data_IF_750714102409
#
_entry.id   IF_750714102409
#
_cell.length_a   1.000
_cell.length_b   1.000
_cell.length_c   1.000
_cell.angle_alpha   90.00
_cell.angle_beta   90.00
_cell.angle_gamma   90.00
#
_symmetry.space_group_name_H-M   'P 1'
#
loop_
_entity.id
_entity.type
_entity.pdbx_description
1 polymer ?
#
# COMPACT_ATOMS: atom_id res chain seq x y z
N UNK A 1 31.67 -12.34 35.99
CA UNK A 1 30.63 -13.33 35.30
C UNK A 1 29.09 -13.01 34.48
N UNK A 2 27.83 -12.60 35.82
CA UNK A 2 26.81 -12.20 35.23
C UNK A 2 26.69 -10.92 33.72
N UNK A 3 27.61 -10.15 33.52
CA UNK A 3 27.17 -9.18 32.84
C UNK A 3 27.73 -10.16 31.72
N UNK A 4 28.73 -10.37 31.03
CA UNK A 4 29.29 -10.85 29.90
C UNK A 4 27.81 -11.82 29.10
N UNK A 5 26.97 -12.37 29.82
CA UNK A 5 26.18 -13.67 29.74
C UNK A 5 24.91 -12.88 28.64
N UNK A 6 24.68 -11.75 29.61
CA UNK A 6 23.46 -10.60 29.34
C UNK A 6 23.88 -9.61 28.02
N UNK A 7 25.39 -9.43 27.72
CA UNK A 7 25.59 -8.98 26.60
C UNK A 7 25.61 -10.03 25.65
N UNK A 8 25.96 -11.49 25.83
CA UNK A 8 25.98 -11.96 24.86
C UNK A 8 24.38 -12.46 24.31
N UNK A 9 23.28 -12.51 25.41
CA UNK A 9 22.15 -12.81 24.78
C UNK A 9 21.40 -11.81 24.30
N UNK A 10 21.83 -10.30 24.65
CA UNK A 10 21.65 -9.31 23.91
C UNK A 10 21.61 -8.97 22.34
N UNK A 11 23.36 -9.71 22.21
CA UNK A 11 23.80 -9.88 21.00
C UNK A 11 23.45 -11.16 19.82
N UNK A 12 23.04 -12.24 20.72
CA UNK A 12 22.26 -13.04 20.10
C UNK A 12 20.60 -12.95 19.51
N UNK A 13 20.05 -12.05 20.58
CA UNK A 13 18.44 -11.86 20.39
C UNK A 13 18.65 -11.22 19.21
N UNK A 14 19.24 -10.12 19.05
CA UNK A 14 19.57 -8.89 17.47
C UNK A 14 20.07 -9.83 16.35
N UNK A 15 20.72 -11.11 16.76
CA UNK A 15 21.23 -11.49 15.35
C UNK A 15 20.09 -12.74 15.16
N UNK A 16 18.76 -12.89 15.80
CA UNK A 16 17.60 -13.38 14.94
C UNK A 16 17.18 -12.97 13.70
N UNK A 17 17.32 -13.92 12.40
CA UNK A 17 16.91 -13.34 11.50
C UNK A 17 15.60 -13.22 11.60
N UNK A 18 14.82 -11.59 11.38
CA UNK A 18 13.38 -11.42 10.67
C UNK A 18 13.23 -12.21 10.13
N UNK A 19 12.83 -13.17 9.93
CA UNK A 19 12.61 -14.29 9.01
C UNK A 19 10.72 -14.30 8.63
N UNK A 20 10.36 -13.43 7.95
CA UNK A 20 8.73 -13.32 7.61
C UNK A 20 8.36 -14.96 7.88
N UNK A 21 7.33 -14.66 8.57
CA UNK A 21 5.90 -16.25 8.90
C UNK A 21 5.35 -16.02 8.12
N UNK A 22 4.71 -17.01 7.37
CA UNK A 22 3.23 -17.44 6.45
C UNK A 22 2.11 -17.88 7.61
N UNK A 23 1.64 -16.71 6.90
CA UNK A 23 0.35 -17.65 8.01
C UNK A 23 0.11 -18.94 8.15
N UNK A 24 -0.69 -19.14 9.45
CA UNK A 24 -1.02 -20.74 9.17
C UNK A 24 -2.90 -21.13 8.75
N UNK A 25 -3.33 -21.80 9.00
CA UNK A 25 -3.95 -22.41 8.22
C UNK A 25 -5.44 -21.71 9.20
N UNK A 26 -5.17 -22.17 10.89
CA UNK A 26 -5.63 -21.45 11.42
C UNK A 26 -6.10 -19.51 11.93
N UNK A 27 -4.77 -19.03 11.85
CA UNK A 27 -4.60 -17.65 11.37
C UNK A 27 -5.44 -17.09 10.13
N UNK A 28 -5.18 -17.84 9.44
CA UNK A 28 -6.26 -17.36 8.24
C UNK A 28 -7.59 -17.48 8.05
N UNK A 29 -8.54 -18.65 8.84
CA UNK A 29 -9.30 -18.67 9.40
C UNK A 29 -10.05 -17.51 10.13
N UNK A 30 -9.17 -17.52 11.41
CA UNK A 30 -9.42 -16.27 12.15
C UNK A 30 -9.58 -14.91 11.52
N UNK A 31 -8.93 -14.41 10.48
CA UNK A 31 -8.69 -13.56 9.53
C UNK A 31 -9.65 -13.10 8.97
N UNK A 32 -10.51 -14.31 8.53
CA UNK A 32 -11.83 -14.34 7.74
C UNK A 32 -12.29 -14.19 8.24
N UNK A 33 -12.73 -13.86 9.76
CA UNK A 33 -14.05 -14.00 10.88
C UNK A 33 -13.88 -12.27 11.07
N UNK A 34 -12.95 -12.08 10.74
CA UNK A 34 -12.28 -10.43 11.96
C UNK A 34 -12.38 -9.43 10.43
N UNK A 35 -11.92 -9.74 9.49
CA UNK A 35 -11.87 -8.71 8.15
C UNK A 35 -12.94 -8.57 7.36
N UNK A 36 -12.76 -6.97 6.85
CA UNK A 36 -13.69 -6.13 6.22
C UNK A 36 -14.48 -5.55 6.99
N UNK A 37 -14.35 -5.22 8.66
CA UNK A 37 -14.79 -4.40 9.67
C UNK A 37 -14.34 -3.25 9.27
N UNK A 38 -15.28 -2.29 8.98
CA UNK A 38 -14.70 -0.92 9.04
C UNK A 38 -15.23 -0.02 10.34
N UNK A 39 -13.84 0.65 10.79
CA UNK A 39 -13.48 1.00 12.12
C UNK A 39 -14.29 2.51 11.88
N UNK A 40 -15.62 2.42 12.13
CA UNK A 40 -16.48 4.05 12.32
C UNK A 40 -16.50 3.97 13.89
N UNK A 41 -15.26 4.97 15.16
CA UNK A 41 -15.36 4.71 16.07
C UNK A 41 -16.57 4.92 16.78
N UNK A 42 -17.22 4.48 18.19
CA UNK A 42 -18.47 4.52 18.54
C UNK A 42 -18.68 6.46 18.14
N UNK A 43 -19.85 5.98 17.58
CA UNK A 43 -20.97 7.44 17.30
C UNK A 43 -20.89 8.57 16.48
N UNK A 44 -20.01 9.07 15.47
CA UNK A 44 -20.05 9.81 14.70
C UNK A 44 -20.41 9.80 12.93
N UNK A 45 -21.62 9.83 12.51
CA UNK A 45 -22.23 10.02 11.27
C UNK A 45 -21.84 11.57 11.09
N UNK A 46 -20.55 11.37 9.83
CA UNK A 46 -20.64 13.00 10.10
C UNK A 46 -21.32 13.40 8.87
N UNK A 47 -22.24 14.49 8.81
CA UNK A 47 -23.69 14.98 8.02
C UNK A 47 -22.94 16.25 7.52
N UNK A 48 -21.51 16.04 7.03
CA UNK A 48 -20.56 17.08 6.58
C UNK A 48 -20.17 16.79 5.06
N UNK A 49 -20.78 16.83 4.13
CA UNK A 49 -20.23 16.69 2.88
C UNK A 49 -19.02 17.38 2.56
N UNK A 50 -17.92 16.52 2.36
CA UNK A 50 -16.86 16.89 2.57
C UNK A 50 -16.49 17.46 0.84
N UNK A 51 -15.61 18.83 0.54
CA UNK A 51 -15.08 19.15 -0.98
C UNK A 51 -14.83 17.87 -1.77
N UNK A 52 -15.61 17.52 -2.58
CA UNK A 52 -15.09 16.53 -3.70
C UNK A 52 -14.00 17.05 -4.17
N UNK A 53 -12.82 16.12 -4.65
CA UNK A 53 -11.78 15.89 -4.75
C UNK A 53 -11.40 15.10 -5.96
N UNK A 54 -10.40 15.39 -6.75
CA UNK A 54 -10.24 13.92 -8.26
C UNK A 54 -11.13 12.64 -8.14
N UNK A 55 -12.07 12.63 -9.58
CA UNK A 55 -12.65 11.80 -9.82
C UNK A 55 -14.32 11.87 -8.68
N UNK A 56 -14.53 12.80 -8.05
CA UNK A 56 -15.54 12.94 -7.25
C UNK A 56 -15.24 12.52 -5.71
N UNK A 57 -14.47 12.65 -5.52
CA UNK A 57 -13.79 11.39 -4.39
C UNK A 57 -13.74 12.27 -3.15
N UNK A 58 -13.84 12.13 -1.80
CA UNK A 58 -13.66 12.74 -0.77
C UNK A 58 -12.24 12.24 0.02
N UNK A 59 -11.69 12.81 0.54
CA UNK A 59 -10.82 12.27 2.48
C UNK A 59 -12.02 11.70 3.22
N UNK A 60 -11.48 10.84 3.42
CA UNK A 60 -11.98 9.48 4.75
C UNK A 60 -11.43 10.09 5.45
N UNK A 61 -12.78 9.63 6.84
CA UNK A 61 -11.95 9.88 8.01
C UNK A 61 -11.31 8.86 8.61
N UNK A 62 -10.25 9.37 9.92
CA UNK A 62 -9.95 8.30 10.26
C UNK A 62 -10.56 6.38 10.93
N UNK A 63 -10.00 5.99 10.21
CA UNK A 63 -10.42 4.25 10.27
C UNK A 63 -11.45 4.11 9.66
N UNK A 64 -11.90 5.40 8.58
CA UNK A 64 -13.30 4.54 7.82
C UNK A 64 -12.62 3.43 6.79
N UNK A 65 -11.92 3.46 6.07
CA UNK A 65 -11.11 2.18 5.79
C UNK A 65 -9.78 2.23 6.28
N UNK A 66 -9.69 0.79 7.10
CA UNK A 66 -8.88 0.90 8.22
C UNK A 66 -7.40 -0.13 7.15
N UNK A 67 -7.96 -0.76 6.65
CA UNK A 67 -7.13 -1.73 5.53
C UNK A 67 -5.88 -0.82 4.36
N UNK A 68 -6.67 0.24 4.74
CA UNK A 68 -5.60 1.24 3.84
C UNK A 68 -4.69 2.03 4.04
N UNK A 69 -3.46 1.03 3.31
CA UNK A 69 -1.97 1.33 3.10
C UNK A 69 -1.25 2.35 2.29
N UNK A 70 -0.53 3.68 3.06
CA UNK A 70 0.07 4.40 2.63
C UNK A 70 1.79 3.63 1.96
N UNK A 71 2.27 3.56 0.60
CA UNK A 71 3.82 3.24 0.39
C UNK A 71 4.21 4.27 -0.08
N UNK A 72 5.57 4.83 0.79
CA UNK A 72 6.59 5.50 0.34
C UNK A 72 7.56 4.57 -0.05
N UNK A 73 8.12 4.86 -1.07
CA UNK A 73 9.57 4.38 -1.89
C UNK A 73 10.72 5.25 -2.55
N UNK A 74 11.33 5.00 -1.62
CA UNK A 74 12.68 6.15 -2.36
C UNK A 74 13.38 5.84 -3.02
N UNK A 75 13.62 6.60 -4.15
CA UNK A 75 15.27 6.44 -5.18
C UNK A 75 15.97 7.38 -4.80
N UNK A 76 17.30 7.32 -5.78
CA UNK A 76 18.05 8.46 -6.16
C UNK A 76 17.16 9.39 -6.63
N UNK A 77 17.33 10.59 -6.10
CA UNK A 77 16.28 11.66 -6.76
C UNK A 77 14.95 11.80 -6.67
N UNK A 78 14.16 10.52 -6.27
CA UNK A 78 12.71 10.42 -6.42
C UNK A 78 11.79 9.85 -5.59
N UNK A 79 10.84 10.03 -5.29
CA UNK A 79 10.21 9.68 -4.31
C UNK A 79 8.63 9.11 -5.03
N UNK A 80 8.65 7.72 -4.72
CA UNK A 80 6.99 7.15 -5.44
C UNK A 80 5.79 6.85 -4.29
N UNK A 81 4.64 7.03 -4.53
CA UNK A 81 3.55 6.81 -3.85
C UNK A 81 2.88 5.96 -4.26
N UNK A 82 2.07 4.97 -3.49
CA UNK A 82 1.91 3.73 -3.74
C UNK A 82 0.78 3.54 -2.75
N UNK A 83 -0.42 2.57 -3.24
CA UNK A 83 -1.10 2.53 -2.33
C UNK A 83 -0.99 0.65 -2.23
N UNK A 84 -1.60 0.26 -0.85
CA UNK A 84 -1.70 -1.14 -0.96
C UNK A 84 -2.91 -1.41 0.15
N UNK A 85 -3.67 -2.88 0.52
CA UNK A 85 -4.46 -3.49 1.72
C UNK A 85 -4.13 -3.90 2.51
N UNK A 86 -4.03 -3.82 3.78
CA UNK A 86 -3.43 -4.72 4.55
C UNK A 86 -4.73 -5.91 4.68
N UNK A 87 -4.72 -6.83 4.25
CA UNK A 87 -5.38 -8.49 4.08
C UNK A 87 -5.08 -9.46 5.40
N UNK A 88 -4.06 -9.24 6.17
CA UNK A 88 -3.61 -10.05 7.45
C UNK A 88 -3.05 -9.02 8.60
N UNK A 89 -3.17 -8.81 9.71
CA UNK A 89 -1.91 -8.66 10.56
C UNK A 89 -0.81 -7.98 10.10
N UNK A 90 -0.39 -8.65 9.24
CA UNK A 90 1.30 -8.42 8.73
C UNK A 90 1.54 -8.36 7.17
N UNK A 91 0.30 -8.72 6.59
CA UNK A 91 0.29 -8.86 4.65
C UNK A 91 -0.16 -7.58 3.95
N UNK A 92 0.40 -7.66 3.33
CA UNK A 92 0.26 -6.17 2.59
C UNK A 92 -0.06 -6.58 1.21
N UNK A 93 -1.27 -6.23 0.55
CA UNK A 93 -1.65 -6.80 -1.12
C UNK A 93 -1.04 -5.61 -1.22
N UNK A 94 -0.33 -5.43 -2.63
CA UNK A 94 0.46 -3.98 -3.48
C UNK A 94 0.35 -4.52 -4.73
N UNK A 95 0.59 -3.80 -5.85
CA UNK A 95 1.18 -4.12 -7.30
C UNK A 95 2.35 -4.26 -7.40
N UNK A 96 2.49 -5.06 -8.40
CA UNK A 96 3.99 -5.65 -8.90
C UNK A 96 4.85 -4.11 -8.93
N UNK A 97 4.48 -3.22 -9.87
CA UNK A 97 4.85 -2.00 -10.55
C UNK A 97 5.22 -1.43 -9.22
N UNK A 98 4.80 -1.22 -8.03
CA UNK A 98 5.29 -0.49 -6.98
C UNK A 98 6.61 -0.45 -6.49
N UNK A 99 6.76 -2.16 -6.59
CA UNK A 99 7.82 -2.46 -5.58
C UNK A 99 8.82 -2.67 -6.43
N UNK A 100 9.00 -2.85 -8.12
CA UNK A 100 9.75 -2.78 -8.76
C UNK A 100 10.44 -1.54 -9.15
N UNK A 101 11.80 -1.62 -9.41
CA UNK A 101 12.07 -0.51 -10.08
C UNK A 101 12.84 -0.95 -11.70
N UNK A 102 12.47 0.17 -12.73
CA UNK A 102 12.77 -0.46 -14.34
C UNK A 102 13.65 0.89 -14.72
N UNK A 103 14.21 0.26 -15.57
CA UNK A 103 15.44 0.93 -16.69
C UNK A 103 13.83 1.43 -17.56
N UNK A 104 13.70 2.46 -17.45
CA UNK A 104 12.56 2.73 -18.56
C UNK A 104 12.65 2.64 -20.14
N UNK A 105 13.68 3.45 -20.57
CA UNK A 105 14.12 3.35 -21.84
C UNK A 105 14.41 2.20 -22.03
N UNK A 106 15.14 1.25 -21.57
CA UNK A 106 15.31 -0.27 -21.93
C UNK A 106 14.29 -1.26 -21.86
N UNK A 107 13.44 -0.75 -20.59
CA UNK A 107 12.09 -1.95 -20.78
C UNK A 107 10.82 -1.85 -22.33
N UNK A 108 11.25 0.25 -22.24
CA UNK A 108 9.99 0.05 -23.77
C UNK A 108 10.98 -0.14 -24.59
N UNK A 109 11.96 -0.41 -25.13
CA UNK A 109 12.70 -0.96 -26.39
C UNK A 109 12.56 -2.79 -25.91
N UNK A 110 12.70 -3.52 -24.89
CA UNK A 110 12.03 -4.24 -24.94
C UNK A 110 10.78 -5.41 -25.07
N UNK A 111 9.53 -4.06 -24.74
CA UNK A 111 8.35 -4.82 -24.86
C UNK A 111 8.06 -4.09 -26.50
N UNK A 112 8.88 -3.56 -26.93
CA UNK A 112 8.73 -3.09 -28.95
C UNK A 112 9.19 -4.32 -30.00
N UNK A 113 9.73 -5.21 -29.23
CA UNK A 113 11.06 -6.38 -29.67
C UNK A 113 9.79 -7.68 -29.35
N UNK A 114 8.41 -7.65 -28.93
CA UNK A 114 8.14 -8.77 -28.57
C UNK A 114 8.83 -10.19 -27.46
N UNK A 115 9.51 -9.52 -26.70
CA UNK A 115 10.62 -10.43 -25.99
C UNK A 115 9.60 -10.12 -24.66
N UNK A 116 9.41 -11.52 -24.24
CA UNK A 116 8.32 -11.40 -23.02
C UNK A 116 9.48 -11.72 -21.85
N UNK A 117 10.66 -11.04 -21.57
CA UNK A 117 10.94 -10.90 -20.12
C UNK A 117 10.38 -9.98 -19.26
N UNK A 118 10.53 -10.74 -18.00
CA UNK A 118 10.00 -9.86 -16.69
C UNK A 118 11.21 -9.04 -16.28
N UNK A 119 10.81 -7.75 -17.16
CA UNK A 119 11.76 -6.88 -17.74
C UNK A 119 12.49 -6.27 -16.77
N UNK A 120 14.00 -6.59 -16.88
CA UNK A 120 15.42 -6.54 -16.04
C UNK A 120 14.77 -5.55 -15.04
N UNK A 121 14.17 -6.10 -13.94
CA UNK A 121 13.60 -5.42 -13.22
C UNK A 121 14.14 -5.97 -11.99
N UNK A 122 14.53 -4.85 -10.73
CA UNK A 122 15.27 -4.76 -9.61
C UNK A 122 14.46 -4.43 -8.59
N UNK A 123 13.82 -5.63 -7.71
CA UNK A 123 12.93 -5.60 -6.27
C UNK A 123 13.82 -4.48 -5.63
N UNK A 124 12.85 -3.71 -5.08
CA UNK A 124 13.53 -2.31 -4.43
C UNK A 124 13.49 -2.92 -3.29
N UNK A 125 14.63 -2.58 -2.14
CA UNK A 125 15.31 -3.02 -1.29
C UNK A 125 14.09 -2.73 0.09
N UNK A 126 14.01 -3.51 0.85
CA UNK A 126 12.78 -3.68 1.92
C UNK A 126 12.60 -1.77 2.62
N UNK A 127 14.29 -1.70 3.62
CA UNK A 127 14.31 -0.55 3.74
C UNK A 127 14.15 0.82 2.64
N UNK A 128 13.66 0.82 1.83
CA UNK A 128 13.47 2.07 0.55
C UNK A 128 12.14 1.87 0.68
N UNK A 129 11.16 1.01 1.46
CA UNK A 129 9.51 0.94 1.69
C UNK A 129 9.18 1.44 2.64
N UNK A 130 9.01 2.55 3.23
CA UNK A 130 7.89 2.82 3.99
C UNK A 130 6.02 2.79 3.79
N UNK A 131 5.90 1.93 4.98
CA UNK A 131 4.46 1.58 5.35
C UNK A 131 4.03 2.64 6.22
N UNK A 132 2.89 3.00 5.62
CA UNK A 132 2.10 3.77 6.44
C UNK A 132 0.30 3.15 6.98
N UNK A 133 0.16 3.03 7.89
CA UNK A 133 -1.26 2.48 8.09
C UNK A 133 -2.21 3.30 9.01
N UNK A 134 -3.56 3.32 8.85
CA UNK A 134 -4.22 3.90 9.90
C UNK A 134 -4.32 5.80 9.95
N UNK A 135 -3.31 6.31 9.15
CA UNK A 135 -3.37 7.63 8.56
C UNK A 135 -4.16 7.93 7.67
N UNK A 136 -5.24 9.32 7.56
CA UNK A 136 -5.61 9.97 6.48
C UNK A 136 -4.95 11.44 6.35
N UNK A 137 -4.08 11.70 6.65
CA UNK A 137 -3.22 12.50 6.20
C UNK A 137 -1.46 12.62 6.99
N UNK A 138 -1.05 12.11 5.65
CA UNK A 138 0.43 12.34 6.06
C UNK A 138 1.09 14.20 6.24
N UNK A 139 1.18 14.08 7.61
CA UNK A 139 2.41 15.59 7.51
C UNK A 139 3.84 15.30 7.13
N UNK A 140 3.95 16.36 6.80
CA UNK A 140 5.65 16.63 6.09
C UNK A 140 6.77 15.48 6.78
N UNK A 141 7.12 14.75 5.86
CA UNK A 141 8.03 13.53 6.67
C UNK A 141 8.91 14.45 7.32
N UNK A 142 9.59 16.02 6.91
CA UNK A 142 10.56 16.42 8.07
C UNK A 142 9.90 16.56 9.66
N UNK A 143 8.98 16.29 10.02
CA UNK A 143 8.30 16.84 11.54
C UNK A 143 7.31 15.39 11.69
N UNK A 144 8.17 14.22 11.83
CA UNK A 144 7.60 12.99 12.50
C UNK A 144 6.92 13.48 13.84
N UNK A 145 5.26 13.79 13.78
CA UNK A 145 4.93 13.76 15.29
C UNK A 145 4.70 12.21 15.64
N UNK A 146 4.37 12.18 16.53
CA UNK A 146 4.33 10.53 17.36
C UNK A 146 3.12 9.56 16.66
N UNK A 147 2.31 10.32 16.22
CA UNK A 147 1.34 9.83 15.84
C UNK A 147 1.80 9.10 14.29
N UNK A 148 2.35 10.05 13.59
CA UNK A 148 3.28 9.39 12.17
C UNK A 148 4.40 8.21 12.69
N UNK A 149 4.70 7.97 13.89
CA UNK A 149 5.72 7.22 14.05
C UNK A 149 5.12 5.76 14.72
N UNK A 150 3.50 6.02 15.29
CA UNK A 150 2.88 4.71 15.40
C UNK A 150 1.98 4.35 14.25
N UNK A 151 2.07 4.74 12.72
CA UNK A 151 1.48 4.86 12.24
C UNK A 151 3.11 3.83 11.05
N UNK A 152 4.07 4.31 11.37
CA UNK A 152 5.14 3.50 10.01
C UNK A 152 5.69 1.93 11.11
N UNK A 153 5.34 1.23 10.08
CA UNK A 153 5.89 -0.07 10.05
C UNK A 153 6.99 -0.81 8.98
N UNK A 154 7.60 -1.16 9.52
CA UNK A 154 9.55 -2.07 8.45
C UNK A 154 8.76 -3.48 7.98
N UNK A 155 9.14 -2.88 6.44
CA UNK A 155 8.89 -4.47 5.84
C UNK A 155 10.23 -5.38 6.21
N UNK A 156 9.41 -6.97 5.89
CA UNK A 156 10.43 -7.82 6.12
C UNK A 156 11.24 -8.74 5.35
N UNK A 157 9.90 -8.39 4.00
CA UNK A 157 9.96 -9.80 3.28
C UNK A 157 9.29 -8.76 1.88
N UNK A 158 9.42 -9.10 0.97
CA UNK A 158 8.84 -8.80 -0.42
C UNK A 158 8.70 -9.98 -1.08
N UNK A 159 7.46 -9.79 -1.77
CA UNK A 159 7.30 -11.47 -3.13
C UNK A 159 6.46 -10.47 -4.14
N UNK A 160 7.00 -10.66 -5.50
CA UNK A 160 6.10 -10.42 -6.44
C UNK A 160 5.94 -11.26 -7.34
N UNK A 161 4.59 -11.40 -7.97
CA UNK A 161 4.02 -12.51 -8.50
C UNK A 161 4.40 -12.65 -9.99
N UNK A 162 4.29 -13.58 -10.83
CA UNK A 162 5.08 -13.59 -12.30
C UNK A 162 4.38 -12.23 -13.20
N UNK A 163 4.72 -11.05 -12.87
CA UNK A 163 4.91 -9.89 -12.98
C UNK A 163 5.02 -9.89 -14.86
N UNK A 164 4.21 -9.81 -15.75
CA UNK A 164 4.32 -9.29 -16.95
C UNK A 164 4.37 -7.84 -17.26
N UNK A 165 5.45 -7.29 -17.12
CA UNK A 165 6.21 -5.54 -17.31
C UNK A 165 5.18 -5.38 -19.09
N UNK A 166 5.44 -5.89 -19.98
CA UNK A 166 5.25 -5.83 -21.75
C UNK A 166 3.34 -5.61 -21.41
N UNK A 167 2.78 -6.29 -20.53
CA UNK A 167 1.45 -6.91 -21.12
C UNK A 167 0.60 -6.56 -19.69
N UNK A 168 0.95 -6.05 -18.41
CA UNK A 168 0.72 -5.51 -17.47
C UNK A 168 0.14 -6.65 -16.57
N UNK A 169 0.26 -8.44 -17.26
CA UNK A 169 -0.31 -9.36 -16.30
C UNK A 169 -0.16 -9.76 -15.12
N UNK A 170 -0.38 -10.01 -14.15
CA UNK A 170 -0.32 -10.30 -12.55
C UNK A 170 0.60 -9.31 -11.70
N UNK A 171 0.27 -7.80 -12.07
CA UNK A 171 0.67 -6.72 -11.09
C UNK A 171 0.45 -6.75 -10.02
N UNK A 172 1.00 -7.69 -9.65
CA UNK A 172 0.97 -8.13 -8.00
C UNK A 172 1.61 -8.71 -7.15
N UNK A 173 1.92 -7.88 -6.04
CA UNK A 173 3.00 -8.07 -5.20
C UNK A 173 2.40 -8.32 -3.29
N UNK A 174 3.24 -8.65 -2.74
CA UNK A 174 2.62 -9.15 -1.00
C UNK A 174 4.09 -8.39 -0.49
N UNK A 175 3.98 -7.65 0.55
CA UNK A 175 4.73 -7.37 1.39
C UNK A 175 4.16 -7.89 3.19
N UNK A 176 5.74 -8.38 2.99
CA UNK A 176 5.14 -8.84 4.89
C UNK A 176 6.03 -7.59 5.68
N UNK A 177 5.59 -7.75 6.97
CA UNK A 177 5.56 -6.63 7.82
C UNK A 177 6.20 -7.36 8.69
N UNK A 178 7.36 -6.37 9.48
CA UNK A 178 8.32 -7.02 10.64
C UNK A 178 7.64 -7.41 11.92
N UNK A 179 6.36 -6.97 12.05
CA UNK A 179 5.63 -6.88 13.54
C UNK A 179 3.98 -7.03 12.79
N UNK A 180 3.17 -7.75 13.76
CA UNK A 180 2.17 -7.25 13.91
C UNK A 180 1.34 -6.34 13.85
N UNK A 181 0.10 -5.45 13.04
CA UNK A 181 -0.58 -4.25 12.70
C UNK A 181 -1.76 -4.53 14.18
N UNK A 182 -1.45 -3.33 15.20
CA UNK A 182 -2.35 -4.14 16.20
C UNK A 182 -4.23 -3.86 15.62
N UNK A 183 -5.19 -4.57 16.04
CA UNK A 183 -6.52 -4.32 15.74
C UNK A 183 -6.90 -3.16 16.09
N UNK A 184 -6.52 -2.41 17.20
CA UNK A 184 -6.76 -0.87 17.61
C UNK A 184 -6.47 0.26 16.45
N UNK A 185 -5.65 0.26 15.58
CA UNK A 185 -5.03 1.24 14.44
C UNK A 185 -5.70 0.38 13.02
N UNK A 186 -5.67 -0.49 12.74
CA UNK A 186 -6.34 -1.02 11.51
C UNK A 186 -6.61 -2.79 11.61
N UNK A 187 -7.91 -3.16 10.55
CA UNK A 187 -8.11 -4.09 10.37
C UNK A 187 -8.20 -4.49 8.96
N UNK A 188 -7.96 -5.85 8.59
CA UNK A 188 -7.47 -6.44 7.77
C UNK A 188 -9.06 -6.56 6.49
N UNK A 189 -8.35 -5.92 5.13
CA UNK A 189 -9.54 -6.31 4.46
C UNK A 189 -9.96 -7.92 3.80
N UNK A 190 -11.36 -8.19 3.67
CA UNK A 190 -11.49 -9.79 3.44
C UNK A 190 -10.98 -10.03 1.97
N UNK A 191 -10.29 -10.98 1.41
CA UNK A 191 -10.13 -11.54 0.08
C UNK A 191 -11.10 -12.21 -0.17
N UNK A 192 -11.48 -11.95 -1.39
CA UNK A 192 -12.76 -12.26 -1.92
C UNK A 192 -11.91 -13.85 -2.61
N UNK A 193 -13.45 -14.58 -2.78
CA UNK A 193 -13.06 -16.15 -3.43
C UNK A 193 -13.80 -16.04 -4.33
N UNK A 194 -12.92 -17.07 -5.92
CA UNK A 194 -13.59 -17.20 -7.20
C UNK A 194 -15.14 -16.63 -7.73
N UNK A 195 -16.04 -16.96 -6.61
CA UNK A 195 -17.32 -17.00 -6.80
C UNK A 195 -18.40 -15.98 -6.10
N UNK A 196 -17.29 -14.67 -5.69
CA UNK A 196 -17.83 -13.55 -5.27
C UNK A 196 -18.32 -12.88 -6.14
N UNK A 197 -19.25 -12.62 -6.22
CA UNK A 197 -20.56 -11.58 -6.92
C UNK A 197 -20.12 -10.26 -6.57
N UNK A 198 -19.43 -9.54 -8.31
CA UNK A 198 -18.97 -8.01 -7.21
C UNK A 198 -20.55 -6.99 -7.75
N UNK A 199 -20.53 -6.30 -6.66
CA UNK A 199 -21.88 -5.37 -6.58
C UNK A 199 -21.59 -4.33 -8.31
N UNK A 200 -22.63 -3.77 -8.10
CA UNK A 200 -22.72 -2.89 -9.87
C UNK A 200 -21.82 -1.30 -8.95
N UNK A 201 -21.85 -1.16 -7.90
CA UNK A 201 -20.89 -0.16 -6.82
C UNK A 201 -19.64 -0.58 -6.30
N UNK A 202 -18.05 -0.37 -6.57
CA UNK A 202 -17.41 -0.53 -5.37
C UNK A 202 -16.64 0.59 -5.13
N UNK A 203 -15.76 0.67 -4.36
CA UNK A 203 -15.04 2.00 -3.44
C UNK A 203 -13.52 1.45 -3.66
N UNK A 204 -12.69 2.70 -4.22
CA UNK A 204 -11.17 2.51 -4.10
C UNK A 204 -11.35 3.27 -2.99
N UNK A 205 -10.31 3.28 -2.32
CA UNK A 205 -9.65 3.68 -0.74
C UNK A 205 -8.16 3.65 -1.46
N UNK A 206 -7.31 5.02 -1.63
CA UNK A 206 -6.02 4.87 -1.69
C UNK A 206 -5.65 6.47 -1.30
N UNK A 207 -4.00 6.21 -1.42
CA UNK A 207 -3.28 7.37 -1.01
C UNK A 207 -2.40 7.69 -3.06
N UNK A 208 -2.57 8.46 -3.60
CA UNK A 208 -1.62 8.77 -5.05
C UNK A 208 -2.07 10.12 -5.65
N UNK A 209 -1.19 10.02 -6.47
CA UNK A 209 -1.49 11.43 -7.30
C UNK A 209 -1.47 11.28 -9.00
N UNK A 210 -2.45 11.77 -9.58
CA UNK A 210 -2.95 11.40 -10.60
C UNK A 210 -1.72 12.20 -12.08
N UNK A 211 -1.28 11.51 -12.98
CA UNK A 211 -0.49 11.93 -14.16
C UNK A 211 -1.85 12.83 -15.40
N UNK A 212 -2.40 13.50 -14.93
CA UNK A 212 -3.33 14.01 -16.52
C UNK A 212 -2.51 14.72 -17.39
N UNK A 213 -2.38 13.83 -18.61
CA UNK A 213 -1.56 14.54 -19.59
C UNK A 213 -0.10 15.38 -19.47
N UNK A 214 0.76 14.70 -19.31
CA UNK A 214 2.33 14.30 -18.92
C UNK A 214 2.35 16.36 -18.65
N UNK A 215 1.25 16.90 -17.56
CA UNK A 215 1.58 18.34 -16.83
C UNK A 215 1.81 18.01 -15.79
N UNK A 216 2.98 17.97 -14.88
CA UNK A 216 3.15 18.14 -13.81
C UNK A 216 2.92 18.92 -13.00
N UNK A 217 1.63 19.57 -12.77
CA UNK A 217 0.63 20.05 -11.80
C UNK A 217 1.49 20.57 -10.40
N UNK A 218 2.32 21.15 -10.67
CA UNK A 218 3.12 22.05 -10.00
C UNK A 218 1.84 23.63 -9.89
N UNK A 219 0.92 23.23 -8.69
CA UNK A 219 0.14 24.67 -8.23
C UNK A 219 1.41 25.57 -7.94
N UNK A 220 2.23 26.32 -8.62
CA UNK A 220 3.10 27.09 -8.32
C UNK A 220 2.25 28.50 -7.56
N UNK A 221 2.15 27.97 -6.76
CA UNK A 221 2.44 29.56 -5.60
C UNK A 221 2.16 29.01 -4.16
N UNK A 222 3.33 28.91 -3.56
CA UNK A 222 3.60 29.11 -1.71
C UNK A 222 4.03 27.59 -1.20
N UNK A 223 5.29 27.60 -1.03
CA UNK A 223 5.31 26.46 0.04
C UNK A 223 4.44 26.99 1.20
N UNK A 224 3.51 25.61 0.65
CA UNK A 224 2.40 25.58 2.33
C UNK A 224 2.06 24.38 2.23
N UNK A 225 1.43 23.66 3.56
CA UNK A 225 1.19 22.28 3.95
C UNK A 225 0.17 21.43 2.85
N UNK A 226 -0.27 21.83 1.49
CA UNK A 226 -1.12 21.31 0.48
C UNK A 226 -0.46 20.14 -0.15
N UNK A 227 0.88 19.97 -0.01
CA UNK A 227 1.93 19.06 -0.76
C UNK A 227 1.34 17.66 0.00
N UNK A 228 1.01 17.43 0.92
CA UNK A 228 1.38 15.69 1.46
C UNK A 228 0.35 14.83 0.89
N UNK A 229 0.58 13.27 0.43
CA UNK A 229 0.15 12.74 0.20
C UNK A 229 -1.50 12.07 1.13
N UNK A 230 -2.42 12.68 0.63
CA UNK A 230 -3.85 12.59 1.71
C UNK A 230 -4.64 11.55 0.34
N UNK A 231 -5.29 10.32 1.49
CA UNK A 231 -5.91 9.19 1.40
C UNK A 231 -7.07 9.83 0.82
N UNK A 232 -7.63 8.66 -0.10
CA UNK A 232 -8.90 9.26 -0.88
C UNK A 232 -9.66 8.17 -0.79
N UNK A 233 -10.89 8.39 -0.95
CA UNK A 233 -12.59 7.40 -1.77
C UNK A 233 -12.73 7.82 -2.75
N UNK A 234 -12.64 6.70 -3.78
CA UNK A 234 -13.75 7.08 -5.01
C UNK A 234 -14.70 6.00 -5.34
N UNK A 235 -15.83 6.55 -5.73
CA UNK A 235 -16.87 5.83 -6.36
C UNK A 235 -16.61 5.16 -7.47
N UNK A 236 -16.94 4.11 -7.74
CA UNK A 236 -16.48 3.06 -9.08
C UNK A 236 -17.93 2.34 -9.66
N UNK A 237 -18.33 2.67 -10.95
CA UNK A 237 -18.90 1.90 -11.52
C UNK A 237 -18.54 0.16 -12.26
N UNK A 238 -18.89 -1.01 -11.79
CA UNK A 238 -18.25 -1.73 -12.21
C UNK A 238 -18.90 -2.34 -13.45
N UNK A 239 -18.50 -2.37 -14.68
CA UNK A 239 -19.41 -2.64 -15.98
C UNK A 239 -18.67 -3.97 -16.43
N UNK A 240 -19.48 -4.82 -17.42
CA UNK A 240 -19.51 -6.06 -17.43
C UNK A 240 -17.85 -6.39 -18.13
N UNK A 241 -17.10 -5.82 -18.79
CA UNK A 241 -15.88 -5.63 -19.30
C UNK A 241 -14.92 -6.11 -18.73
N UNK A 242 -14.61 -5.65 -17.55
CA UNK A 242 -13.09 -5.32 -16.86
C UNK A 242 -13.37 -6.39 -15.78
N UNK A 243 -13.13 -7.46 -15.61
CA UNK A 243 -12.74 -8.09 -14.09
C UNK A 243 -11.29 -8.56 -14.57
N UNK A 244 -10.70 -7.42 -14.48
CA UNK A 244 -9.31 -7.40 -13.45
C UNK A 244 -9.60 -6.74 -12.01
N UNK A 245 -9.22 -7.13 -11.12
CA UNK A 245 -8.68 -6.70 -9.84
C UNK A 245 -8.64 -5.45 -9.78
N UNK A 246 -10.10 -4.69 -9.35
CA UNK A 246 -10.04 -3.24 -9.26
C UNK A 246 -8.75 -1.99 -9.26
N UNK A 247 -7.99 -2.17 -10.37
CA UNK A 247 -6.86 -1.03 -10.73
C UNK A 247 -6.72 -0.53 -8.78
N UNK A 248 -6.13 -1.00 -8.03
CA UNK A 248 -5.57 -0.68 -6.96
C UNK A 248 -4.12 -0.02 -7.40
N UNK A 249 -3.95 1.34 -7.73
CA UNK A 249 -2.78 2.01 -7.98
C UNK A 249 -2.62 2.23 -9.61
N UNK A 250 -2.78 3.59 -9.92
CA UNK A 250 -1.64 3.99 -10.84
C UNK A 250 -1.84 3.19 -12.72
N UNK A 251 -2.84 3.89 -13.34
CA UNK A 251 -2.53 3.25 -14.77
C UNK A 251 -0.90 4.01 -15.07
N UNK A 252 -0.09 2.81 -15.25
CA UNK A 252 1.03 3.37 -15.99
C UNK A 252 0.99 3.68 -17.87
N UNK A 253 1.36 5.15 -18.25
CA UNK A 253 1.07 5.21 -19.54
C UNK A 253 1.83 4.12 -20.40
#
# INVERSE_FOLDING_TARGET
MKHWVLSLYLLYASLLPVQGRKLTTEENEQNAKRCGVHFLGEGKQSERSPPKRSFGGRQFERNEYPWTVTLIMTSPGREMTCSGALISPRHILTAAHCVLEYDAAFNQHQCSLNRSYSALSVMRSPENIFVFIGINKLLSYNNLNPKLREALHNVSKITVHNFDHCYHNNDLALIELTEDVSEAHSTPICMPNENLKLYDVLYASGSGMDQYNGVEFTSTTSMNDDKAPRTVIVKLTSTPKHHQFVECVGHPA
#
